data_IF_151825682961
#
_entry.id   IF_151825682961
#
_cell.length_a   1.000
_cell.length_b   1.000
_cell.length_c   1.000
_cell.angle_alpha   90.00
_cell.angle_beta   90.00
_cell.angle_gamma   90.00
#
_symmetry.space_group_name_H-M   'P 1'
#
loop_
_entity.id
_entity.type
_entity.pdbx_description
1 polymer ?
#
# COMPACT_ATOMS: atom_id res chain seq x y z
N UNK A 1 -9.26 0.50 9.50
CA UNK A 1 -8.54 1.11 8.30
C UNK A 1 -7.08 0.57 8.24
N UNK A 2 -6.40 0.21 7.31
CA UNK A 2 -5.28 0.05 6.88
C UNK A 2 -4.34 1.15 7.32
N UNK A 3 -3.40 1.10 8.07
CA UNK A 3 -1.96 1.99 8.31
C UNK A 3 -1.54 2.28 7.53
N UNK A 4 -0.94 2.59 6.56
CA UNK A 4 0.53 3.14 6.42
C UNK A 4 1.90 1.99 6.71
N UNK A 5 2.14 2.99 8.09
CA UNK A 5 3.33 2.81 8.90
C UNK A 5 3.57 1.19 9.11
N UNK A 6 2.06 0.80 9.88
CA UNK A 6 2.06 -0.58 10.03
C UNK A 6 2.34 -1.65 8.50
N UNK A 7 1.83 -0.98 7.67
CA UNK A 7 2.03 -1.59 5.91
C UNK A 7 3.68 -2.05 5.27
N UNK A 8 4.01 -0.76 5.79
CA UNK A 8 5.87 -0.52 5.30
C UNK A 8 6.60 -1.05 6.31
N UNK A 9 6.48 -1.30 7.82
CA UNK A 9 7.20 -2.31 8.32
C UNK A 9 6.94 -3.81 8.07
N UNK A 10 5.65 -4.01 7.89
CA UNK A 10 5.38 -5.24 7.37
C UNK A 10 5.94 -5.86 6.24
N UNK A 11 5.98 -4.62 5.32
CA UNK A 11 6.92 -5.50 4.02
C UNK A 11 8.26 -5.15 3.93
N UNK A 12 9.07 -4.63 4.92
CA UNK A 12 10.56 -4.79 5.31
C UNK A 12 10.57 -6.10 6.20
N UNK A 13 9.89 -6.28 6.81
CA UNK A 13 9.94 -7.63 7.51
C UNK A 13 9.11 -8.78 6.84
N UNK A 14 8.41 -8.31 5.48
CA UNK A 14 8.20 -9.65 5.06
C UNK A 14 7.14 -10.90 5.04
N UNK A 15 6.25 -10.49 6.24
CA UNK A 15 5.79 -11.51 7.12
C UNK A 15 4.28 -11.45 7.00
N UNK A 16 3.88 -10.19 7.15
CA UNK A 16 2.40 -9.82 7.61
C UNK A 16 1.65 -9.81 6.58
N UNK A 17 0.61 -10.62 6.76
CA UNK A 17 -0.92 -10.55 6.08
C UNK A 17 -1.78 -9.18 6.27
N UNK A 18 -2.17 -8.56 5.65
CA UNK A 18 -3.11 -7.59 5.75
C UNK A 18 -4.73 -7.86 5.00
N UNK A 19 -5.86 -7.88 5.55
CA UNK A 19 -7.14 -8.17 5.72
C UNK A 19 -7.71 -7.31 4.29
N UNK A 20 -7.79 -7.45 3.15
CA UNK A 20 -8.21 -6.34 2.19
C UNK A 20 -9.61 -6.89 1.26
N UNK A 21 -10.82 -7.00 1.85
CA UNK A 21 -11.73 -6.85 1.68
C UNK A 21 -12.27 -8.37 2.03
N UNK A 22 -11.68 -8.55 2.40
CA UNK A 22 -11.93 -9.88 3.40
C UNK A 22 -11.40 -11.01 2.75
N UNK A 23 -10.07 -10.73 1.99
CA UNK A 23 -9.13 -11.07 1.73
C UNK A 23 -7.70 -11.39 2.03
N UNK A 24 -6.80 -12.34 2.86
CA UNK A 24 -5.45 -11.75 3.41
C UNK A 24 -4.72 -11.73 2.60
N UNK A 25 -3.38 -10.50 2.15
CA UNK A 25 -2.86 -10.31 1.00
C UNK A 25 -1.79 -9.83 1.96
N UNK A 26 -0.19 -10.65 1.43
CA UNK A 26 0.81 -9.75 1.72
C UNK A 26 0.87 -8.30 0.32
N UNK A 27 2.04 -7.45 1.54
CA UNK A 27 2.26 -6.38 0.38
C UNK A 27 3.55 -7.24 0.41
N UNK A 28 3.82 -6.79 -1.91
CA UNK A 28 4.39 -6.93 -2.46
C UNK A 28 5.71 -6.05 -2.71
N UNK A 29 4.93 -5.13 -2.87
CA UNK A 29 5.91 -3.78 -3.05
C UNK A 29 5.41 -2.77 -2.53
N UNK A 30 6.07 -1.46 -2.52
CA UNK A 30 6.13 0.09 -1.83
C UNK A 30 6.78 1.03 -2.16
N UNK A 31 6.02 2.02 -2.59
CA UNK A 31 6.74 2.61 -3.15
C UNK A 31 6.06 4.57 -3.07
N UNK A 32 6.42 5.98 -3.71
CA UNK A 32 6.00 6.58 -3.35
C UNK A 32 6.23 7.93 -4.77
N UNK A 33 5.27 8.42 -4.61
CA UNK A 33 5.35 9.56 -5.94
C UNK A 33 6.29 10.57 -5.55
N UNK A 34 6.43 11.46 -6.16
CA UNK A 34 7.47 12.57 -6.43
C UNK A 34 7.05 13.78 -7.04
N UNK A 35 7.14 14.86 -6.42
CA UNK A 35 6.68 16.20 -7.35
C UNK A 35 8.41 17.41 -7.21
N UNK A 36 9.08 16.86 -7.77
CA UNK A 36 10.43 17.35 -7.78
C UNK A 36 11.35 16.80 -6.62
N UNK A 37 11.06 17.54 -5.51
CA UNK A 37 11.73 17.13 -4.75
C UNK A 37 10.86 16.48 -3.60
N UNK A 38 9.25 16.51 -3.38
CA UNK A 38 8.74 16.93 -2.54
C UNK A 38 8.01 15.58 -2.62
N UNK A 39 7.46 14.54 -1.68
CA UNK A 39 6.72 13.35 -1.65
C UNK A 39 5.10 13.53 -1.81
N UNK A 40 4.49 13.03 -2.74
CA UNK A 40 3.13 14.09 -2.44
C UNK A 40 2.00 13.04 -2.19
N UNK A 41 2.45 11.63 -2.41
CA UNK A 41 2.18 10.67 -2.17
C UNK A 41 2.79 9.05 -2.10
N UNK A 42 2.14 7.99 -1.49
CA UNK A 42 2.60 7.08 -1.28
C UNK A 42 1.55 5.71 -1.87
N UNK A 43 1.94 4.82 -1.89
CA UNK A 43 1.43 3.21 -2.71
C UNK A 43 1.94 2.36 -1.81
N UNK A 44 1.18 1.19 -2.03
CA UNK A 44 1.63 0.12 -1.35
C UNK A 44 0.64 -1.04 -2.21
N UNK A 45 1.59 -2.30 -2.96
CA UNK A 45 0.99 -3.00 -3.60
C UNK A 45 1.03 -4.14 -3.01
N UNK A 46 -0.22 -4.97 -2.85
CA UNK A 46 -0.44 -6.58 -2.22
C UNK A 46 -0.90 -7.20 -3.14
N UNK A 47 -0.94 -8.54 -3.32
CA UNK A 47 -0.97 -9.38 -4.19
C UNK A 47 -1.94 -9.01 -4.68
N UNK A 48 -3.12 -9.03 -4.77
CA UNK A 48 -4.57 -8.19 -5.58
C UNK A 48 -5.38 -6.66 -5.36
N UNK A 49 -4.25 -6.15 -5.35
CA UNK A 49 -4.72 -4.95 -5.13
C UNK A 49 -3.83 -3.71 -5.23
N UNK A 50 -3.72 -2.60 -5.25
CA UNK A 50 -2.61 -1.28 -5.09
C UNK A 50 -3.44 -0.31 -4.27
N UNK A 51 -2.93 -0.07 -3.45
CA UNK A 51 -3.17 1.22 -2.17
C UNK A 51 -2.62 2.55 -2.05
N UNK A 52 -3.45 3.35 -2.64
CA UNK A 52 -2.50 4.86 -3.20
C UNK A 52 -3.12 5.94 -1.26
N UNK A 53 -2.10 5.94 -0.85
CA UNK A 53 -2.17 7.06 0.31
C UNK A 53 -1.20 8.88 -0.53
N UNK A 54 -2.10 9.50 0.82
CA UNK A 54 -1.84 11.23 0.29
C UNK A 54 -0.11 11.06 0.98
N UNK A 55 0.22 12.64 0.79
CA UNK A 55 1.25 13.33 1.38
C UNK A 55 1.32 12.39 3.11
N UNK A 56 -0.12 12.97 3.63
CA UNK A 56 -0.03 12.63 5.14
C UNK A 56 -0.67 11.90 5.56
N UNK A 57 0.02 10.18 4.27
CA UNK A 57 -0.29 9.12 4.94
C UNK A 57 -1.87 8.86 4.87
N UNK A 58 -2.84 9.30 4.96
CA UNK A 58 -3.99 9.15 4.65
C UNK A 58 -4.51 7.94 3.63
N UNK A 59 -5.12 7.10 3.53
CA UNK A 59 -5.87 6.42 2.49
C UNK A 59 -6.32 7.19 1.70
N UNK A 60 -6.72 6.83 0.39
CA UNK A 60 -7.27 7.77 -0.73
C UNK A 60 -7.68 7.20 -1.70
N UNK A 61 -7.71 6.19 -2.63
CA UNK A 61 -7.99 5.07 -3.20
C UNK A 61 -7.45 3.45 -3.50
N UNK A 62 -8.06 2.15 -3.38
CA UNK A 62 -7.49 1.19 -3.88
C UNK A 62 -7.96 0.58 -4.96
N UNK A 63 -7.22 0.14 -5.61
CA UNK A 63 -7.48 -0.95 -6.85
C UNK A 63 -7.08 -1.88 -6.74
N UNK A 64 -8.65 -2.90 -8.11
CA UNK A 64 -7.91 -4.06 -7.70
C UNK A 64 -7.18 -4.38 -9.04
N UNK A 65 -6.14 -5.05 -8.78
CA UNK A 65 -5.30 -5.78 -9.97
C UNK A 65 -5.64 -6.39 -10.91
N UNK A 66 -5.33 -6.39 -12.15
CA UNK A 66 -6.80 -7.40 -12.84
C UNK A 66 -5.41 -8.60 -12.68
N UNK A 67 -5.67 -9.95 -12.70
CA UNK A 67 -5.38 -11.06 -12.85
C UNK A 67 -5.47 -12.04 -13.96
N UNK A 68 -4.53 -12.72 -14.23
CA UNK A 68 -4.53 -13.78 -15.81
C UNK A 68 -4.78 -15.08 -14.94
#
# INVERSE_FOLDING_TARGET
MLNLDEMYHSYLGGHKQFNIDGVKERIIAYGWHCDGSDITGHYVTTENHKLFYNRDNQFVIKETLAIK
#
